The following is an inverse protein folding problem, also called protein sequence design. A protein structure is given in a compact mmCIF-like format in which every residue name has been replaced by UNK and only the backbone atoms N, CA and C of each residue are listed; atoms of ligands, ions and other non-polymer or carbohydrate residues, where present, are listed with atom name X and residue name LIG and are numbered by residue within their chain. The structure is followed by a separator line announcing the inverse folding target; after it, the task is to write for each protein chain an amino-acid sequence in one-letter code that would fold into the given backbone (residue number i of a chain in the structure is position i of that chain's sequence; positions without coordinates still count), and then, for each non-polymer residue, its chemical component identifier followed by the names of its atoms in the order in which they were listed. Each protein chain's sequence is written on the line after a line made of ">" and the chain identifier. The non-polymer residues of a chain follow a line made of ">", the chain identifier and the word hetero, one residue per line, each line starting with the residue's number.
data_IF_020863400368
#
_entry.id   IF_020863400368
#
_cell.length_a   1.000
_cell.length_b   1.000
_cell.length_c   1.000
_cell.angle_alpha   90.00
_cell.angle_beta   90.00
_cell.angle_gamma   90.00
#
_symmetry.space_group_name_H-M   'P 1'
#
loop_
_entity.id
_entity.type
_entity.pdbx_description
1 polymer ?
#
# COMPACT_ATOMS: atom_id res chain seq x y z
N UNK A 1 -4.78 23.00 -11.77
CA UNK A 1 -4.52 22.56 -13.00
C UNK A 1 -4.29 20.98 -12.34
N UNK A 2 -3.98 19.70 -13.34
CA UNK A 2 -4.02 18.69 -13.14
C UNK A 2 -2.84 18.62 -14.00
N UNK A 3 -1.85 17.82 -13.47
CA UNK A 3 -0.22 18.13 -13.33
C UNK A 3 0.02 16.33 -13.65
N UNK A 4 1.47 16.06 -14.38
CA UNK A 4 1.89 14.72 -14.44
C UNK A 4 3.50 14.89 -13.79
N UNK A 5 4.01 14.20 -12.78
CA UNK A 5 5.24 14.63 -12.22
C UNK A 5 6.52 13.98 -13.56
N UNK A 6 6.92 14.77 -13.98
CA UNK A 6 8.09 14.43 -15.09
C UNK A 6 8.74 12.75 -14.15
N UNK A 7 9.00 11.96 -15.06
CA UNK A 7 10.36 10.97 -14.09
C UNK A 7 11.50 11.47 -14.13
N UNK A 8 12.04 11.10 -12.34
CA UNK A 8 12.69 12.10 -12.03
C UNK A 8 13.51 10.38 -11.89
N UNK A 9 14.06 9.79 -11.74
CA UNK A 9 13.98 8.18 -11.74
C UNK A 9 13.14 7.26 -10.99
N UNK A 10 11.89 7.86 -10.49
CA UNK A 10 10.63 7.42 -10.16
C UNK A 10 9.02 7.69 -10.76
N UNK A 11 8.72 6.60 -11.09
CA UNK A 11 7.40 6.08 -11.58
C UNK A 11 6.99 7.22 -12.18
N UNK A 12 7.11 7.04 -13.23
CA UNK A 12 6.04 7.48 -14.07
C UNK A 12 4.76 7.77 -13.90
N UNK A 13 4.02 8.74 -13.71
CA UNK A 13 2.52 9.02 -14.00
C UNK A 13 2.15 9.46 -12.14
N UNK A 14 2.76 9.86 -11.01
CA UNK A 14 2.24 10.26 -10.34
C UNK A 14 1.37 11.35 -10.76
N UNK A 15 -0.05 11.21 -10.66
CA UNK A 15 -0.69 12.82 -10.66
C UNK A 15 -1.12 13.28 -9.74
N UNK A 16 -1.70 14.28 -9.72
CA UNK A 16 -1.91 15.58 -8.47
C UNK A 16 -2.25 17.16 -9.14
N UNK A 17 -2.97 17.19 -8.23
CA UNK A 17 -3.55 18.72 -8.52
C UNK A 17 -2.18 19.73 -8.20
N UNK A 18 -1.83 20.93 -9.13
CA UNK A 18 -1.16 21.78 -8.98
C UNK A 18 -2.41 22.95 -8.46
N UNK A 19 -1.74 24.08 -7.18
CA UNK A 19 -2.30 24.42 -6.32
C UNK A 19 -1.48 26.09 -6.64
N UNK A 20 -0.59 26.05 -7.00
CA UNK A 20 0.53 27.23 -6.24
C UNK A 20 1.82 27.28 -7.12
N UNK A 21 2.49 28.17 -8.00
CA UNK A 21 3.83 28.22 -8.51
C UNK A 21 4.35 29.24 -7.47
N UNK A 22 5.57 29.11 -7.00
CA UNK A 22 6.08 30.15 -6.66
C UNK A 22 7.67 29.87 -6.89
N UNK A 23 8.52 30.61 -7.15
CA UNK A 23 10.08 30.49 -7.12
C UNK A 23 10.18 29.58 -8.11
N UNK A 24 10.05 29.02 -9.03
CA UNK A 24 10.07 28.12 -10.15
C UNK A 24 9.82 26.27 -9.32
N UNK A 25 9.09 26.83 -8.10
CA UNK A 25 8.42 25.35 -7.68
C UNK A 25 6.37 25.58 -8.07
N UNK A 26 6.32 24.48 -8.24
CA UNK A 26 4.85 24.63 -7.34
C UNK A 26 4.54 23.36 -6.11
N UNK A 27 3.77 23.84 -5.98
CA UNK A 27 2.72 23.38 -4.58
C UNK A 27 1.51 21.90 -5.32
N UNK A 28 2.09 20.66 -5.46
CA UNK A 28 1.40 19.59 -5.92
C UNK A 28 0.33 19.08 -4.58
N UNK A 29 -0.72 18.51 -4.79
CA UNK A 29 -1.58 17.78 -4.20
C UNK A 29 -1.72 16.58 -5.00
N UNK A 30 -1.07 15.61 -4.28
CA UNK A 30 -1.46 14.07 -5.09
C UNK A 30 -2.65 13.32 -4.83
N UNK A 31 -3.37 12.60 -5.46
CA UNK A 31 -4.84 11.69 -5.37
C UNK A 31 -4.80 11.14 -4.00
N UNK A 32 -3.23 10.60 -3.72
CA UNK A 32 -3.43 10.18 -2.04
C UNK A 32 -3.36 11.01 -0.63
N UNK A 33 -3.61 12.41 -1.30
CA UNK A 33 -3.71 13.45 -0.17
C UNK A 33 -2.29 14.36 0.38
N UNK A 34 -1.13 13.94 -0.28
CA UNK A 34 0.12 14.46 -0.08
C UNK A 34 0.30 15.61 -1.00
N UNK A 35 0.29 16.70 0.18
CA UNK A 35 1.00 17.85 -0.75
C UNK A 35 2.31 18.26 -0.54
N UNK A 36 2.95 18.37 -1.62
CA UNK A 36 4.69 19.07 -1.62
C UNK A 36 4.49 19.76 -2.61
N UNK A 37 6.37 20.33 -2.33
CA UNK A 37 6.66 20.85 -3.76
C UNK A 37 7.56 20.48 -5.09
N UNK A 38 7.18 20.37 -5.62
CA UNK A 38 7.90 19.89 -6.94
C UNK A 38 8.69 20.79 -7.86
N UNK A 39 9.85 21.26 -8.53
CA UNK A 39 10.81 21.77 -9.48
C UNK A 39 9.29 21.89 -10.86
N UNK A 40 9.26 23.24 -11.07
CA UNK A 40 7.84 23.21 -12.38
C UNK A 40 8.24 22.41 -13.42
N UNK A 41 10.02 22.29 -13.90
CA UNK A 41 10.52 21.77 -15.02
C UNK A 41 10.30 20.03 -15.13
N UNK A 42 9.72 19.74 -13.58
CA UNK A 42 9.54 18.21 -13.66
C UNK A 42 8.15 18.02 -13.64
N UNK A 43 7.25 19.02 -14.40
CA UNK A 43 5.91 18.67 -14.22
C UNK A 43 5.86 18.89 -15.80
N UNK A 44 4.59 17.97 -15.91
CA UNK A 44 4.05 17.95 -17.35
C UNK A 44 2.68 17.97 -17.43
N UNK A 45 1.60 19.25 -18.25
CA UNK A 45 0.14 18.46 -19.03
C UNK A 45 0.14 17.36 -18.60
N UNK A 46 -0.79 16.60 -18.20
CA UNK A 46 -1.50 15.32 -18.26
C UNK A 46 -1.70 15.33 -19.70
N UNK A 47 -2.02 13.90 -20.39
CA UNK A 47 -2.21 13.22 -21.46
C UNK A 47 -3.18 12.49 -20.69
N UNK A 48 -4.38 11.96 -21.83
CA UNK A 48 -5.18 11.21 -22.02
C UNK A 48 -5.05 9.42 -21.94
N UNK A 49 -2.97 9.69 -22.76
CA UNK A 49 -2.61 8.39 -22.85
C UNK A 49 -1.81 8.01 -21.68
N UNK A 50 -1.72 8.56 -20.61
CA UNK A 50 -1.36 8.07 -19.10
C UNK A 50 -1.98 6.94 -18.60
N UNK A 51 -1.47 5.91 -18.60
CA UNK A 51 -1.82 4.76 -17.92
C UNK A 51 -1.91 5.02 -16.70
N UNK A 52 -0.87 5.56 -15.62
CA UNK A 52 -0.93 5.67 -14.03
C UNK A 52 -2.28 6.87 -13.87
N UNK A 53 -3.40 7.27 -14.20
CA UNK A 53 -4.11 7.87 -14.53
C UNK A 53 -5.36 7.52 -14.61
N UNK A 54 -5.64 6.85 -13.39
CA UNK A 54 -6.69 6.97 -12.35
C UNK A 54 -8.30 7.01 -12.69
N UNK A 55 -9.02 6.20 -13.69
CA UNK A 55 -10.39 6.59 -14.39
C UNK A 55 -10.74 8.00 -14.66
N UNK A 56 -11.83 8.22 -14.87
CA UNK A 56 -12.21 9.67 -15.59
C UNK A 56 -13.03 10.29 -14.19
N UNK A 57 -13.13 9.92 -13.18
CA UNK A 57 -13.26 10.49 -12.06
C UNK A 57 -12.25 10.26 -10.62
N UNK A 58 -11.79 10.89 -9.73
CA UNK A 58 -10.83 10.67 -8.71
C UNK A 58 -11.57 9.89 -7.95
N UNK A 59 -12.78 10.58 -7.48
CA UNK A 59 -13.84 10.20 -6.45
C UNK A 59 -14.14 8.52 -6.92
N UNK A 60 -14.37 8.04 -8.29
CA UNK A 60 -14.56 6.77 -8.12
C UNK A 60 -13.23 5.83 -7.92
N UNK A 61 -12.20 6.47 -8.01
CA UNK A 61 -11.50 5.51 -7.86
C UNK A 61 -10.94 5.56 -6.14
N UNK A 62 -11.50 6.00 -4.94
CA UNK A 62 -11.36 6.14 -3.98
C UNK A 62 -12.82 4.97 -3.28
N UNK A 63 -13.85 5.05 -4.30
CA UNK A 63 -15.00 4.60 -3.87
C UNK A 63 -15.17 3.16 -4.70
N UNK A 64 -14.72 2.73 -5.65
CA UNK A 64 -15.13 1.30 -6.08
C UNK A 64 -14.00 0.45 -5.93
N UNK A 65 -13.29 0.48 -5.15
CA UNK A 65 -11.72 -0.32 -5.29
C UNK A 65 -11.89 -1.39 -4.66
N UNK A 66 -11.65 -2.61 -5.33
CA UNK A 66 -11.98 -3.75 -5.07
C UNK A 66 -10.67 -4.42 -5.98
N UNK A 67 -10.65 -5.71 -6.22
CA UNK A 67 -10.05 -6.25 -6.93
C UNK A 67 -10.34 -5.85 -8.80
N UNK A 68 -9.32 -5.92 -9.56
CA UNK A 68 -9.58 -5.50 -11.15
C UNK A 68 -10.23 -6.33 -11.49
N UNK A 69 -11.68 -5.71 -11.95
CA UNK A 69 -12.47 -6.69 -13.02
C UNK A 69 -11.97 -8.15 -13.83
N UNK A 70 -12.80 -9.24 -13.77
CA UNK A 70 -12.37 -10.67 -13.97
C UNK A 70 -10.92 -10.92 -13.17
N UNK A 71 -10.48 -10.74 -12.24
CA UNK A 71 -9.73 -11.31 -10.91
C UNK A 71 -10.36 -11.73 -9.99
N UNK A 72 -9.82 -13.19 -10.19
CA UNK A 72 -10.27 -13.85 -8.55
C UNK A 72 -9.32 -13.21 -7.33
N UNK A 73 -9.63 -13.47 -5.92
CA UNK A 73 -8.98 -12.86 -5.37
C UNK A 73 -7.45 -13.56 -5.05
N UNK A 74 -7.37 -15.14 -4.98
CA UNK A 74 -6.88 -15.72 -4.96
C UNK A 74 -5.41 -15.42 -6.25
N UNK A 75 -6.23 -14.92 -7.67
CA UNK A 75 -5.18 -14.16 -8.32
C UNK A 75 -4.59 -12.68 -8.48
N UNK A 76 -5.64 -12.13 -7.59
CA UNK A 76 -4.68 -11.02 -6.62
C UNK A 76 -3.46 -11.14 -6.09
N UNK A 77 -3.96 -12.12 -5.12
CA UNK A 77 -2.87 -11.90 -3.91
C UNK A 77 -1.66 -12.82 -4.19
N UNK A 78 -2.24 -13.38 -5.22
CA UNK A 78 -0.93 -14.52 -6.28
C UNK A 78 0.37 -13.13 -7.01
N UNK A 79 -0.49 -12.22 -7.59
CA UNK A 79 0.20 -11.62 -8.43
C UNK A 79 0.81 -10.26 -7.30
N UNK A 80 0.33 -9.73 -6.12
CA UNK A 80 0.86 -8.87 -5.14
C UNK A 80 1.59 -9.32 -4.82
N UNK A 81 2.30 -10.71 -4.21
CA UNK A 81 3.13 -11.35 -3.41
C UNK A 81 4.26 -11.43 -4.80
N UNK A 82 4.31 -12.01 -5.69
CA UNK A 82 4.99 -12.22 -7.28
C UNK A 82 5.91 -10.86 -6.93
N UNK A 83 4.77 -9.87 -7.33
CA UNK A 83 5.60 -8.18 -7.72
C UNK A 83 5.95 -7.58 -6.15
N UNK A 84 6.04 -8.00 -4.80
CA UNK A 84 6.66 -7.69 -3.97
C UNK A 84 7.94 -8.26 -3.96
N UNK A 85 7.72 -9.68 -3.74
CA UNK A 85 9.19 -10.58 -4.04
C UNK A 85 9.93 -9.92 -5.17
N UNK A 86 9.60 -9.29 -6.10
CA UNK A 86 10.28 -8.58 -7.35
C UNK A 86 11.35 -7.44 -6.47
N UNK A 87 10.98 -6.51 -5.45
CA UNK A 87 12.22 -5.80 -4.52
C UNK A 87 12.95 -6.55 -3.67
N UNK A 88 13.09 -7.85 -3.64
CA UNK A 88 13.91 -8.36 -2.72
C UNK A 88 15.61 -8.14 -2.44
N UNK A 89 15.86 -7.54 -2.14
CA UNK A 89 17.49 -6.94 -2.09
C UNK A 89 17.24 -5.44 -2.34
N UNK A 90 16.52 -5.15 -2.81
CA UNK A 90 16.31 -3.45 -3.08
C UNK A 90 16.55 -2.44 -1.75
N UNK A 91 17.72 -1.75 -1.65
CA UNK A 91 18.25 -0.58 -1.18
C UNK A 91 17.16 0.01 -0.67
N UNK A 92 17.27 0.13 1.09
CA UNK A 92 16.11 1.20 1.69
C UNK A 92 16.90 2.62 1.72
N UNK A 93 15.51 3.55 1.26
CA UNK A 93 15.60 4.65 0.92
C UNK A 93 14.46 5.16 1.49
N UNK A 94 14.70 6.84 2.13
CA UNK A 94 13.19 6.94 2.79
C UNK A 94 12.64 7.79 1.36
N UNK A 95 11.72 7.80 1.47
CA UNK A 95 10.43 8.04 0.39
C UNK A 95 10.58 7.84 -0.78
N UNK A 96 11.86 6.77 -0.57
CA UNK A 96 12.02 5.79 -2.19
C UNK A 96 10.52 5.21 -2.68
N UNK A 97 9.95 4.80 -3.99
CA UNK A 97 9.33 4.17 -4.51
C UNK A 97 9.75 3.56 -5.46
N UNK A 98 10.76 3.17 -5.80
CA UNK A 98 12.15 2.67 -6.84
C UNK A 98 12.90 1.39 -6.51
N UNK A 99 13.24 0.88 -7.63
CA UNK A 99 13.83 -0.26 -7.20
C UNK A 99 15.21 -0.19 -7.06
N UNK A 100 15.73 0.84 -7.46
CA UNK A 100 17.34 1.89 -7.00
C UNK A 100 17.32 2.24 -5.61
N UNK A 101 15.55 2.37 -4.87
CA UNK A 101 15.63 2.73 -3.48
C UNK A 101 14.41 2.67 -2.61
N UNK A 102 13.94 1.76 -2.08
CA UNK A 102 12.70 2.52 -1.78
C UNK A 102 12.29 1.53 -0.08
N UNK A 103 11.20 1.96 0.81
CA UNK A 103 10.96 2.25 2.19
C UNK A 103 10.11 1.44 2.34
N UNK A 104 9.39 0.75 3.16
CA UNK A 104 8.63 -0.14 3.73
C UNK A 104 7.25 0.53 2.85
N UNK A 105 6.88 1.33 3.28
CA UNK A 105 5.33 1.52 2.79
C UNK A 105 5.53 1.93 1.10
N UNK A 106 6.72 2.41 0.55
CA UNK A 106 7.04 2.53 -0.98
C UNK A 106 6.51 0.91 -1.57
N UNK A 107 7.25 0.13 -0.90
CA UNK A 107 6.52 -1.50 -1.49
C UNK A 107 6.16 -1.86 -1.78
N UNK A 108 4.88 -1.55 -0.40
CA UNK A 108 3.67 -2.25 -0.34
C UNK A 108 2.61 -1.17 -1.33
N UNK A 109 2.78 0.21 -1.19
CA UNK A 109 2.15 0.98 -1.81
C UNK A 109 2.21 0.49 -3.63
N UNK A 110 3.26 0.59 -4.23
CA UNK A 110 3.96 0.37 -5.67
C UNK A 110 3.48 -1.17 -6.01
N UNK A 111 3.44 -2.18 -5.08
CA UNK A 111 2.84 -3.24 -5.17
C UNK A 111 1.12 -3.48 -5.51
N UNK A 112 0.55 -2.74 -4.71
CA UNK A 112 -0.62 -2.71 -5.04
C UNK A 112 -1.08 -1.59 -5.73
N UNK A 113 -0.28 -0.50 -6.01
CA UNK A 113 -0.68 0.55 -7.41
C UNK A 113 -0.38 -0.34 -8.57
N UNK A 114 0.21 -0.90 -8.97
CA UNK A 114 0.55 -1.98 -10.40
C UNK A 114 0.01 -2.69 -10.16
N UNK A 115 -0.83 -3.34 -9.33
CA UNK A 115 -2.18 -4.40 -9.37
C UNK A 115 -3.38 -3.61 -9.32
N UNK A 116 -3.73 -2.23 -9.51
CA UNK A 116 -4.45 -1.96 -9.76
C UNK A 116 -5.36 -1.20 -8.58
N UNK A 117 -4.85 -1.52 -7.53
CA UNK A 117 -5.42 -0.88 -6.29
C UNK A 117 -4.77 0.23 -5.23
N UNK A 118 -5.25 1.40 -5.02
CA UNK A 118 -4.30 2.27 -4.32
C UNK A 118 -4.69 2.42 -2.89
N UNK A 119 -3.81 2.08 -1.74
CA UNK A 119 -3.74 2.15 -0.74
C UNK A 119 -3.08 3.41 -0.02
N UNK A 120 -3.40 3.85 0.83
CA UNK A 120 -2.68 4.44 1.55
C UNK A 120 -0.78 4.38 1.60
N UNK A 121 -0.62 5.81 1.20
CA UNK A 121 1.01 5.85 1.23
C UNK A 121 2.09 5.15 2.31
N UNK A 122 1.54 6.10 3.42
CA UNK A 122 2.35 6.03 4.51
C UNK A 122 2.03 3.90 5.01
N UNK A 123 2.84 4.00 6.27
CA UNK A 123 2.65 2.56 7.36
C UNK A 123 1.24 3.28 8.38
N UNK A 124 0.14 2.85 7.47
CA UNK A 124 -1.39 3.08 8.44
C UNK A 124 -2.39 2.65 7.97
N UNK A 125 -3.50 2.27 8.16
CA UNK A 125 -4.50 1.76 7.69
C UNK A 125 -5.53 3.46 7.53
N UNK A 126 -6.10 3.89 6.59
CA UNK A 126 -6.78 5.45 6.66
C UNK A 126 -7.97 5.33 6.15
N UNK A 127 -8.98 5.50 6.83
CA UNK A 127 -10.01 5.88 6.61
C UNK A 127 -10.48 6.77 4.79
N UNK A 128 -11.52 6.37 3.87
CA UNK A 128 -11.58 6.52 2.86
C UNK A 128 -10.41 5.37 1.60
N UNK A 129 -9.66 4.74 2.48
CA UNK A 129 -8.66 3.53 1.94
C UNK A 129 -9.49 2.15 1.90
N UNK A 130 -9.04 1.28 0.92
CA UNK A 130 -9.46 -0.05 0.81
C UNK A 130 -9.27 -1.18 1.81
N UNK A 131 -7.69 -0.36 2.83
CA UNK A 131 -7.42 -1.46 3.96
C UNK A 131 -8.08 -1.38 4.43
N UNK A 132 -8.75 -2.65 5.25
CA UNK A 132 -9.27 -2.75 6.66
C UNK A 132 -8.75 -3.59 7.90
N UNK A 133 -8.89 -3.50 8.59
CA UNK A 133 -8.31 -4.16 9.54
C UNK A 133 -8.87 -5.55 10.29
N UNK A 134 -7.92 -6.63 9.93
CA UNK A 134 -8.39 -7.80 10.27
C UNK A 134 -7.74 -8.61 11.35
N UNK A 135 -7.10 -8.03 12.33
CA UNK A 135 -6.58 -8.38 13.82
C UNK A 135 -5.69 -6.99 14.12
N UNK A 136 -6.00 -6.81 15.30
CA UNK A 136 -5.75 -5.54 16.20
C UNK A 136 -4.70 -6.21 17.36
N UNK A 137 -3.50 -5.37 18.12
CA UNK A 137 -2.91 -5.47 19.29
C UNK A 137 -3.97 -5.65 20.33
N UNK A 138 -3.64 -6.72 21.02
CA UNK A 138 -4.54 -6.90 22.30
C UNK A 138 -5.14 -8.14 21.68
N UNK A 139 -5.38 -8.84 20.24
CA UNK A 139 -5.41 -10.51 20.09
C UNK A 139 -4.66 -11.20 20.54
N UNK A 140 -5.53 -12.47 20.65
CA UNK A 140 -4.02 -13.56 20.41
C UNK A 140 -3.39 -13.46 19.07
N UNK A 141 -2.27 -13.70 19.44
CA UNK A 141 -1.10 -13.85 18.62
C UNK A 141 -1.33 -14.73 17.31
N UNK A 142 -1.95 -16.03 17.65
CA UNK A 142 -2.39 -17.07 16.58
C UNK A 142 -3.48 -16.37 16.16
N UNK A 143 -4.22 -15.54 15.83
CA UNK A 143 -5.45 -15.52 15.18
C UNK A 143 -4.96 -14.17 13.77
N UNK A 144 -3.48 -14.07 14.00
CA UNK A 144 -2.44 -13.31 12.79
C UNK A 144 -2.85 -14.71 11.74
N UNK A 145 -1.85 -15.76 12.33
CA UNK A 145 -1.67 -16.84 11.23
C UNK A 145 -3.16 -17.44 10.85
N UNK A 146 -3.90 -17.36 11.45
CA UNK A 146 -5.64 -18.36 11.04
C UNK A 146 -6.21 -16.93 10.27
N UNK A 147 -5.99 -15.86 10.48
CA UNK A 147 -7.04 -14.60 9.82
C UNK A 147 -6.24 -13.98 8.13
N UNK A 148 -4.67 -14.15 8.61
CA UNK A 148 -3.86 -13.48 7.51
C UNK A 148 -3.77 -14.22 6.24
N UNK A 149 -3.80 -13.72 4.90
CA UNK A 149 -3.52 -14.73 3.79
C UNK A 149 -2.32 -13.95 3.43
N UNK A 150 -1.85 -14.47 2.15
CA UNK A 150 -0.71 -13.90 1.38
C UNK A 150 -1.11 -12.67 0.87
N UNK A 151 -0.27 -11.91 0.84
CA UNK A 151 -0.94 -10.35 0.23
C UNK A 151 -1.43 -9.49 1.07
N UNK A 152 -1.70 -9.90 2.74
CA UNK A 152 -1.94 -8.31 3.48
C UNK A 152 -0.53 -7.88 4.14
N UNK A 153 -1.13 -6.90 5.03
CA UNK A 153 -0.36 -5.97 5.43
C UNK A 153 0.03 -6.38 7.04
N UNK A 154 1.29 -5.85 7.38
CA UNK A 154 1.44 -5.71 8.57
C UNK A 154 1.45 -4.68 8.76
N UNK A 155 1.34 -4.15 9.68
CA UNK A 155 1.59 -2.14 10.95
C UNK A 155 2.15 -2.52 11.91
N UNK A 156 3.08 -1.73 12.13
CA UNK A 156 4.29 -1.50 12.82
C UNK A 156 3.65 -0.23 13.76
N UNK A 157 4.36 0.53 14.45
CA UNK A 157 4.41 2.07 14.64
C UNK A 157 5.47 2.50 13.55
N UNK A 158 5.36 3.42 12.53
CA UNK A 158 6.25 4.04 11.42
C UNK A 158 6.59 2.81 10.54
N UNK A 159 6.08 1.28 10.63
CA UNK A 159 6.40 0.59 9.54
C UNK A 159 5.69 -0.11 8.98
N UNK A 160 5.51 -0.92 7.79
CA UNK A 160 4.69 -2.23 7.06
C UNK A 160 5.70 -2.94 6.53
N UNK A 161 4.75 -3.85 6.55
CA UNK A 161 5.32 -5.20 5.44
C UNK A 161 3.94 -6.09 5.15
N UNK A 162 4.54 -7.29 4.09
CA UNK A 162 3.36 -8.07 3.13
C UNK A 162 3.93 -9.15 3.63
N UNK A 163 2.14 -9.66 4.15
CA UNK A 163 2.50 -11.57 4.55
C UNK A 163 2.64 -11.92 3.78
N UNK A 164 3.55 -13.39 3.10
CA UNK A 164 3.42 -14.07 2.23
C UNK A 164 3.00 -15.27 2.58
N UNK A 165 2.30 -15.71 3.61
CA UNK A 165 1.52 -16.93 4.47
C UNK A 165 2.71 -17.70 5.44
N UNK A 166 2.16 -18.40 6.02
CA UNK A 166 3.24 -19.41 7.14
C UNK A 166 4.11 -18.42 8.03
N UNK A 167 3.40 -17.67 8.09
CA UNK A 167 4.61 -16.54 9.60
C UNK A 167 5.30 -15.90 8.74
N UNK A 168 5.68 -15.83 7.47
CA UNK A 168 6.88 -15.32 6.65
C UNK A 168 6.14 -13.40 6.09
N UNK A 169 6.81 -12.52 6.30
CA UNK A 169 6.70 -11.62 5.55
C UNK A 169 8.06 -10.80 5.18
N UNK A 170 7.32 -9.93 3.74
CA UNK A 170 8.47 -9.30 3.05
C UNK A 170 8.61 -8.03 3.63
N UNK A 171 9.67 -7.01 4.33
CA UNK A 171 9.30 -5.74 3.99
C UNK A 171 10.38 -4.68 3.55
N UNK A 172 10.33 -3.46 3.78
CA UNK A 172 12.06 -2.87 2.96
C UNK A 172 12.46 -2.58 4.73
N UNK A 173 13.51 -2.05 5.51
CA UNK A 173 14.04 -1.54 6.69
C UNK A 173 15.23 -1.28 6.68
N UNK A 174 15.14 0.04 7.03
CA UNK A 174 16.29 0.70 7.33
C UNK A 174 17.17 0.41 9.02
N UNK A 175 16.99 -0.50 9.23
CA UNK A 175 17.91 -0.99 10.31
C UNK A 175 19.13 -1.38 9.94
N UNK A 176 19.74 -0.53 10.98
CA UNK A 176 21.53 -0.71 10.35
C UNK A 176 22.08 -1.84 9.83
N UNK A 177 21.57 -2.86 10.76
CA UNK A 177 22.72 -4.49 10.33
C UNK A 177 21.50 -5.52 9.35
N UNK A 178 20.43 -4.64 9.02
CA UNK A 178 19.26 -5.60 7.77
C UNK A 178 18.85 -4.58 6.89
N UNK A 179 19.23 -3.97 6.31
CA UNK A 179 19.38 -2.73 5.61
C UNK A 179 18.70 -3.74 4.27
N UNK A 180 17.40 -2.88 3.69
CA UNK A 180 16.89 -3.10 2.41
C UNK A 180 16.00 -4.26 2.51
N UNK A 181 15.25 -4.29 1.20
CA UNK A 181 14.39 -5.40 1.29
C UNK A 181 14.62 -6.45 1.28
N UNK A 182 13.64 -7.18 2.33
CA UNK A 182 14.03 -8.94 2.87
C UNK A 182 12.86 -9.36 3.29
N UNK A 183 12.89 -11.13 3.35
CA UNK A 183 11.90 -11.53 4.11
C UNK A 183 12.08 -11.69 5.54
N UNK A 184 11.21 -11.71 6.53
CA UNK A 184 11.19 -12.09 7.71
C UNK A 184 10.72 -12.76 8.44
N UNK A 185 10.55 -13.85 9.50
CA UNK A 185 9.33 -13.97 10.14
C UNK A 185 9.08 -14.18 11.71
N UNK A 186 7.46 -14.08 12.13
CA UNK A 186 6.72 -13.88 13.15
C UNK A 186 6.69 -15.41 13.95
N UNK A 187 7.18 -16.31 13.48
CA UNK A 187 7.27 -17.62 13.70
C UNK A 187 8.80 -17.94 14.88
N UNK A 188 8.76 -17.75 16.11
CA UNK A 188 9.86 -18.15 17.08
C UNK A 188 11.09 -19.60 17.07
N UNK A 189 10.42 -20.19 15.99
CA UNK A 189 11.66 -21.28 15.68
C UNK A 189 11.82 -20.96 14.67
N UNK A 190 12.14 -19.41 13.12
CA UNK A 190 12.60 -19.72 11.89
C UNK A 190 13.74 -19.09 12.30
N UNK A 191 14.55 -19.21 11.99
CA UNK A 191 16.10 -18.81 11.63
C UNK A 191 16.11 -17.39 11.53
N UNK A 192 14.83 -16.20 10.98
CA UNK A 192 14.83 -15.26 10.14
C UNK A 192 14.17 -14.55 11.47
N UNK A 193 13.61 -15.08 12.58
CA UNK A 193 12.53 -14.41 13.18
C UNK A 193 13.11 -13.34 13.95
N UNK A 194 12.10 -12.18 13.68
CA UNK A 194 12.42 -11.00 14.69
C UNK A 194 11.13 -10.89 15.81
N UNK A 195 11.88 -11.12 16.70
CA UNK A 195 11.17 -11.44 18.40
C UNK A 195 10.57 -9.55 18.09
N UNK A 196 11.55 -8.73 18.03
CA UNK A 196 10.78 -7.41 18.23
C UNK A 196 9.70 -6.64 17.40
N UNK A 197 9.89 -7.26 16.22
CA UNK A 197 8.71 -7.23 15.12
C UNK A 197 7.28 -7.70 15.17
N UNK A 198 7.73 -9.33 15.86
CA UNK A 198 6.42 -9.86 15.98
C UNK A 198 5.76 -9.03 17.59
N UNK A 199 6.70 -8.74 18.52
CA UNK A 199 5.78 -8.35 20.05
C UNK A 199 5.41 -6.84 20.24
N UNK A 200 5.76 -5.92 18.68
CA UNK A 200 5.45 -4.65 18.35
C UNK A 200 4.40 -4.75 17.19
N UNK A 201 3.78 -5.72 16.82
CA UNK A 201 2.72 -5.80 15.66
C UNK A 201 1.75 -5.03 16.25
N UNK A 202 0.65 -4.17 15.32
CA UNK A 202 -0.10 -3.38 15.99
C UNK A 202 -1.22 -3.67 15.34
N UNK A 203 -1.28 -3.68 14.11
CA UNK A 203 -2.59 -4.35 13.09
C UNK A 203 -2.72 -4.77 12.20
N UNK A 204 -3.18 -6.33 11.68
CA UNK A 204 -2.86 -6.65 10.08
C UNK A 204 -4.06 -6.41 9.35
N UNK A 205 -3.92 -6.26 8.29
CA UNK A 205 -5.03 -5.55 7.07
C UNK A 205 -4.94 -6.04 5.89
N UNK A 206 -6.05 -6.12 5.19
CA UNK A 206 -6.73 -6.66 4.09
C UNK A 206 -7.83 -5.86 3.72
N UNK A 207 -7.21 -5.58 2.22
CA UNK A 207 -8.18 -4.83 0.90
C UNK A 207 -9.45 -5.71 0.69
N UNK A 208 -9.36 -7.17 0.95
CA UNK A 208 -9.91 -8.43 1.07
C UNK A 208 -11.31 -7.77 1.98
N UNK A 209 -12.74 -7.76 1.36
CA UNK A 209 -13.72 -7.98 2.91
C UNK A 209 -14.20 -9.50 3.44
N UNK A 210 -13.96 -9.65 4.16
CA UNK A 210 -14.48 -11.18 4.22
C UNK A 210 -16.31 -10.76 3.66
N UNK A 211 -16.85 -11.46 3.21
CA UNK A 211 -18.17 -11.47 2.80
C UNK A 211 -18.58 -12.85 4.18
N UNK A 212 -18.45 -12.14 5.89
CA UNK A 212 -18.65 -12.70 6.61
C UNK A 212 -20.57 -13.47 6.52
N UNK A 213 -20.32 -14.67 6.49
CA UNK A 213 -21.60 -15.37 5.69
C UNK A 213 -22.72 -14.78 6.29
N UNK A 214 -23.58 -14.85 5.09
CA UNK A 214 -25.50 -14.60 5.40
C UNK A 214 -25.98 -14.23 6.84
N UNK A 215 -25.80 -12.72 6.96
CA UNK A 215 -26.57 -11.88 7.90
C UNK A 215 -27.55 -11.22 6.94
N UNK A 216 -28.86 -11.54 6.41
CA UNK A 216 -30.03 -11.12 5.71
C UNK A 216 -30.02 -9.20 6.35
N UNK A 217 -29.46 -8.25 4.93
CA UNK A 217 -29.92 -6.96 5.76
C UNK A 217 -31.53 -6.93 5.92
N UNK A 218 -31.81 -6.71 6.80
CA UNK A 218 -33.47 -6.55 7.48
C UNK A 218 -33.56 -4.91 6.74
N UNK A 219 -33.87 -4.82 5.64
CA UNK A 219 -34.75 -3.22 5.24
C UNK A 219 -35.63 -2.55 6.80
N UNK A 220 -34.89 -2.55 7.33
CA UNK A 220 -36.11 -1.54 8.20
C UNK A 220 -36.07 -0.19 6.95
N UNK A 221 -37.64 -0.47 6.44
CA UNK A 221 -39.03 0.16 5.96
C UNK A 221 -38.99 1.32 7.32
N UNK A 222 -38.95 2.53 7.60
CA UNK A 222 -39.93 3.14 8.15
C UNK A 222 -40.12 4.47 7.63
N UNK A 223 -41.18 4.04 7.31
CA UNK A 223 -41.85 5.28 6.41
C UNK A 223 -43.13 5.63 7.47
N UNK A 224 -43.69 6.91 8.17
CA UNK A 224 -44.22 6.90 7.93
C UNK A 224 -44.13 8.81 7.10
#
# INVERSE_FOLDING_TARGET
>A
ARVAVRDVGDVEGVCGEMEETENGYCRVKLANGISGFVPEVALRKRLDSDRFLWGKSEERFFVEQGIPEGWSEEKFRRKVVECAKGYLGCQYRWGGKAADGIDCSGVVFMVYLMNGVLIWRDADIREGYPMKAIWREGEEMCLVEERAKAGDLLFWRGHVGMYLGDGRYLHCTGHERVFGCRVNSLRRGDEDFREDLAEALKVVGSVFREISGSGKLEEKSDVP
#
